data_IF_147380413008
#
_entry.id   IF_147380413008
#
_cell.length_a   1.000
_cell.length_b   1.000
_cell.length_c   1.000
_cell.angle_alpha   90.00
_cell.angle_beta   90.00
_cell.angle_gamma   90.00
#
_symmetry.space_group_name_H-M   'P 1'
#
loop_
_entity.id
_entity.type
_entity.pdbx_description
1 polymer ?
#
# COMPACT_ATOMS: atom_id res chain seq x y z
N UNK A 1 16.75 -6.40 -16.34
CA UNK A 1 15.76 -7.11 -15.64
C UNK A 1 14.01 -6.31 -16.50
N UNK A 2 13.59 -7.57 -16.43
CA UNK A 2 12.00 -7.45 -16.89
C UNK A 2 11.08 -7.07 -15.80
N UNK A 3 10.07 -6.23 -16.07
CA UNK A 3 9.22 -5.78 -15.50
C UNK A 3 8.26 -6.93 -15.38
N UNK A 4 7.22 -7.16 -14.38
CA UNK A 4 6.24 -8.39 -14.83
C UNK A 4 5.21 -6.97 -15.13
N UNK A 5 3.97 -7.30 -15.95
CA UNK A 5 2.84 -6.44 -15.99
C UNK A 5 1.84 -6.93 -15.67
N UNK A 6 1.84 -7.43 -14.33
CA UNK A 6 0.62 -7.48 -13.49
C UNK A 6 0.08 -6.62 -12.63
N UNK A 7 -1.16 -6.07 -12.64
CA UNK A 7 -1.27 -4.97 -11.67
C UNK A 7 -0.39 -5.35 -9.76
N UNK A 8 -0.14 -4.08 -9.36
CA UNK A 8 0.66 -4.28 -8.44
C UNK A 8 0.72 -2.99 -7.52
N UNK A 9 0.24 -3.55 -6.24
CA UNK A 9 -0.71 -2.57 -5.47
C UNK A 9 0.50 -2.33 -3.89
N UNK A 10 0.63 -1.76 -3.29
CA UNK A 10 1.59 -1.62 -2.60
C UNK A 10 0.96 -0.94 -1.25
N UNK A 11 0.98 -1.75 -0.23
CA UNK A 11 0.29 -0.71 0.97
C UNK A 11 1.36 -0.50 2.35
N UNK A 12 1.40 0.88 2.68
CA UNK A 12 2.66 1.22 3.52
C UNK A 12 1.95 1.98 4.68
N UNK A 13 2.12 2.07 5.48
CA UNK A 13 1.97 2.72 6.82
C UNK A 13 3.37 3.68 7.10
N UNK A 14 2.74 5.54 7.30
CA UNK A 14 3.73 6.17 7.40
C UNK A 14 4.88 6.12 8.52
N UNK A 15 4.62 5.91 9.47
CA UNK A 15 5.19 5.41 11.13
C UNK A 15 5.05 4.38 11.59
N UNK A 16 4.52 3.24 10.83
CA UNK A 16 4.96 1.63 11.67
C UNK A 16 6.60 1.52 11.72
N UNK A 17 6.95 0.65 12.64
CA UNK A 17 7.91 0.15 12.63
C UNK A 17 8.57 -1.37 12.73
N UNK A 18 7.16 -2.26 12.63
CA UNK A 18 7.74 -3.45 12.06
C UNK A 18 7.73 -3.68 10.39
N UNK A 19 7.19 -3.03 9.81
CA UNK A 19 8.00 -2.44 7.83
C UNK A 19 7.97 -0.98 7.64
N UNK A 20 9.11 -1.02 8.07
CA UNK A 20 9.54 0.79 7.95
C UNK A 20 8.73 1.65 6.58
N UNK A 21 8.03 2.53 6.38
CA UNK A 21 7.43 3.32 5.38
C UNK A 21 8.81 2.99 3.90
N UNK A 22 9.47 3.32 4.32
CA UNK A 22 11.25 3.33 3.60
C UNK A 22 11.03 2.09 2.81
N UNK A 23 10.89 0.81 3.66
CA UNK A 23 10.64 -0.24 2.41
C UNK A 23 9.67 -0.49 1.34
N UNK A 24 8.20 0.63 1.53
CA UNK A 24 7.25 0.54 0.33
C UNK A 24 7.78 1.31 -0.47
N UNK A 25 8.09 2.14 -0.24
CA UNK A 25 9.05 3.46 -1.07
C UNK A 25 10.21 2.41 -2.25
N UNK A 26 11.14 1.71 -1.08
CA UNK A 26 11.96 1.03 -1.88
C UNK A 26 11.25 0.09 -2.83
N UNK A 27 10.14 -0.31 -2.66
CA UNK A 27 9.84 -2.12 -3.32
C UNK A 27 8.84 -1.04 -4.46
N UNK A 28 8.32 0.10 -4.88
CA UNK A 28 7.63 0.65 -5.69
C UNK A 28 8.61 1.37 -6.11
N UNK A 29 9.49 2.37 -5.67
CA UNK A 29 10.98 2.50 -6.83
C UNK A 29 11.87 1.21 -7.48
N UNK A 30 12.05 0.00 -7.16
CA UNK A 30 12.53 -1.26 -7.49
C UNK A 30 11.61 -2.11 -8.36
N UNK A 31 10.68 -2.12 -7.95
CA UNK A 31 9.29 -2.99 -8.58
C UNK A 31 8.12 -2.14 -9.66
N UNK A 32 8.07 -1.30 -9.33
CA UNK A 32 6.92 0.20 -9.74
C UNK A 32 5.83 -0.57 -8.97
N UNK A 33 4.81 -0.88 -9.63
CA UNK A 33 3.48 -0.51 -8.90
C UNK A 33 2.77 0.81 -8.48
N UNK A 34 1.66 0.82 -7.36
CA UNK A 34 1.21 1.65 -7.00
C UNK A 34 1.13 1.86 -5.51
N UNK A 35 1.99 3.15 -4.92
CA UNK A 35 2.04 2.88 -3.52
C UNK A 35 0.81 3.80 -2.78
N UNK A 36 -0.06 2.81 -1.79
CA UNK A 36 -1.36 3.69 -0.70
C UNK A 36 -0.06 4.16 0.27
N UNK A 37 0.04 4.68 0.84
CA UNK A 37 0.60 5.62 2.43
C UNK A 37 -0.80 5.90 3.07
N UNK A 38 -0.95 4.52 4.10
CA UNK A 38 -1.77 5.05 5.36
C UNK A 38 -0.88 5.69 6.55
N UNK A 39 -1.59 6.54 6.36
CA UNK A 39 -1.03 8.23 7.82
C UNK A 39 -1.42 7.58 8.62
N UNK A 40 -0.80 6.42 9.51
CA UNK A 40 -0.77 5.93 10.88
C UNK A 40 0.67 5.48 11.17
N UNK A 41 0.92 4.71 12.65
CA UNK A 41 1.96 3.93 12.81
C UNK A 41 1.45 2.28 12.90
N UNK A 42 0.54 1.95 12.83
CA UNK A 42 -0.02 0.83 13.14
C UNK A 42 -0.10 -0.53 12.50
N UNK A 43 0.77 -1.39 12.87
CA UNK A 43 1.25 -2.37 11.38
C UNK A 43 0.07 -3.14 11.03
N UNK A 44 -0.14 -3.20 9.73
CA UNK A 44 -1.44 -3.73 9.35
C UNK A 44 -2.40 -3.93 9.68
N UNK A 45 -2.92 -2.14 9.75
CA UNK A 45 -4.55 -1.17 10.54
C UNK A 45 -5.19 -1.42 9.05
N UNK A 46 -4.42 -1.56 7.89
CA UNK A 46 -5.23 -1.26 7.21
C UNK A 46 -6.83 -1.75 6.96
N UNK A 47 -6.90 -3.44 7.31
CA UNK A 47 -8.06 -3.82 7.25
C UNK A 47 -8.97 -3.28 7.78
N UNK A 48 -8.69 -2.27 8.73
CA UNK A 48 -9.62 -2.03 9.77
C UNK A 48 -10.25 -0.30 9.52
N UNK A 49 -9.62 0.31 8.08
CA UNK A 49 -9.99 1.48 7.79
C UNK A 49 -11.06 1.44 6.57
N UNK A 50 -11.80 2.28 6.63
CA UNK A 50 -12.49 3.08 5.22
C UNK A 50 -11.99 2.55 3.82
N UNK A 51 -10.39 2.73 3.46
CA UNK A 51 -9.48 2.23 2.60
C UNK A 51 -9.69 0.73 2.56
N UNK A 52 -10.09 -0.30 3.44
CA UNK A 52 -9.62 -1.73 3.05
C UNK A 52 -11.10 -1.91 1.77
N UNK A 53 -11.64 -0.74 1.31
CA UNK A 53 -12.02 -0.92 0.15
C UNK A 53 -11.07 -1.20 -1.28
N UNK A 54 -10.50 -0.54 -1.25
CA UNK A 54 -9.52 0.09 -2.58
C UNK A 54 -8.54 -1.86 -2.15
N UNK A 55 -8.82 -2.38 -1.31
CA UNK A 55 -7.66 -3.87 -1.51
C UNK A 55 -8.65 -4.46 -1.76
N UNK A 56 -10.01 -4.62 -1.64
CA UNK A 56 -11.21 -5.50 -1.98
C UNK A 56 -11.22 -4.75 -3.79
N UNK A 57 -11.42 -4.03 -3.97
CA UNK A 57 -11.26 -3.15 -5.40
C UNK A 57 -10.40 -3.87 -6.57
N UNK A 58 -8.88 -3.92 -5.96
CA UNK A 58 -7.90 -4.12 -6.25
C UNK A 58 -7.82 -5.84 -6.97
N UNK A 59 -8.25 -7.12 -5.68
CA UNK A 59 -8.71 -8.35 -5.78
C UNK A 59 -9.68 -8.45 -6.63
N UNK A 60 -10.61 -7.92 -6.82
CA UNK A 60 -11.44 -7.99 -7.46
C UNK A 60 -11.57 -7.52 -9.41
N UNK A 61 -10.82 -6.47 -9.24
CA UNK A 61 -10.25 -6.17 -10.67
C UNK A 61 -8.90 -5.49 -11.55
N UNK A 62 -8.11 -5.81 -10.53
CA UNK A 62 -6.55 -5.32 -10.59
C UNK A 62 -6.46 -3.90 -10.34
N UNK A 63 -7.11 -3.13 -9.95
CA UNK A 63 -7.51 -2.20 -10.31
C UNK A 63 -6.43 -1.43 -8.85
N UNK A 64 -5.58 -0.73 -9.27
CA UNK A 64 -4.94 -0.15 -8.15
C UNK A 64 -5.13 0.87 -7.02
N UNK A 65 -4.86 1.68 -6.45
CA UNK A 65 -5.01 2.93 -5.96
C UNK A 65 -3.55 3.29 -4.98
N UNK A 66 -3.36 4.55 -5.67
CA UNK A 66 -1.99 5.37 -4.38
C UNK A 66 -2.57 6.64 -4.17
N UNK A 67 -1.64 7.21 -3.28
CA UNK A 67 -1.99 8.46 -2.52
C UNK A 67 -1.54 7.91 -1.12
N UNK A 68 -2.64 8.72 -0.35
CA UNK A 68 -2.73 8.86 1.10
C UNK A 68 -4.11 8.09 1.03
N UNK A 69 -4.37 7.72 2.67
CA UNK A 69 -5.04 6.88 2.97
C UNK A 69 -4.92 7.46 5.10
N UNK A 70 -6.33 8.25 5.57
CA UNK A 70 -6.35 8.95 6.93
C UNK A 70 -6.11 7.27 7.85
N UNK A 71 -5.32 6.98 8.43
CA UNK A 71 -4.37 5.85 9.47
C UNK A 71 -5.54 5.81 10.76
N UNK A 72 -5.18 4.56 11.82
CA UNK A 72 -5.75 5.06 12.97
C UNK A 72 -5.04 6.21 13.50
N UNK A 73 -5.83 6.14 14.44
CA UNK A 73 -4.92 7.72 15.46
C UNK A 73 -4.13 6.76 16.65
#
# INVERSE_FOLDING_TARGET
MARGSCPFQISGHLSEADTPHAWAQAVHKAAGGTLLTVLDGVHASLKNLPCATHVVDFFRTGKTTGGTCPGLK
#
